data_IF_159856565099
#
_entry.id   IF_159856565099
#
_cell.length_a   1.000
_cell.length_b   1.000
_cell.length_c   1.000
_cell.angle_alpha   90.00
_cell.angle_beta   90.00
_cell.angle_gamma   90.00
#
_symmetry.space_group_name_H-M   'P 1'
#
loop_
_entity.id
_entity.type
_entity.pdbx_description
1 polymer ?
#
# COMPACT_ATOMS: atom_id res chain seq x y z
N UNK A 1 1.48 -16.64 -17.96
CA UNK A 1 -0.27 -16.78 -16.93
C UNK A 1 -0.23 -14.88 -17.13
N UNK A 2 -1.58 -15.12 -17.46
CA UNK A 2 -1.76 -13.30 -17.09
C UNK A 2 -2.14 -13.27 -16.28
N UNK A 3 -2.59 -11.76 -15.68
CA UNK A 3 -3.53 -11.97 -14.17
C UNK A 3 -4.40 -11.96 -13.98
N UNK A 4 -5.60 -11.79 -15.11
CA UNK A 4 -6.94 -12.34 -15.48
C UNK A 4 -6.89 -13.87 -15.10
N UNK A 5 -5.68 -15.04 -15.67
CA UNK A 5 -5.86 -16.35 -15.75
C UNK A 5 -5.83 -16.66 -14.20
N UNK A 6 -4.54 -15.86 -13.97
CA UNK A 6 -4.39 -16.04 -12.01
C UNK A 6 -5.60 -15.89 -11.00
N UNK A 7 -6.22 -14.92 -11.08
CA UNK A 7 -7.12 -14.51 -10.21
C UNK A 7 -8.16 -15.60 -10.39
N UNK A 8 -8.53 -15.76 -11.94
CA UNK A 8 -10.05 -16.98 -11.96
C UNK A 8 -9.26 -18.25 -11.65
N UNK A 9 -8.06 -18.62 -11.27
CA UNK A 9 -7.66 -19.76 -10.26
C UNK A 9 -7.44 -19.63 -9.59
N UNK A 10 -7.02 -18.88 -8.15
CA UNK A 10 -7.09 -18.58 -7.36
C UNK A 10 -8.69 -18.37 -6.84
N UNK A 11 -9.34 -17.66 -7.43
CA UNK A 11 -11.16 -17.61 -6.83
C UNK A 11 -11.51 -19.45 -6.56
N UNK A 12 -11.16 -19.78 -7.50
CA UNK A 12 -11.78 -21.33 -7.74
C UNK A 12 -10.41 -22.58 -6.80
N UNK A 13 -9.54 -21.85 -5.54
CA UNK A 13 -9.39 -22.81 -4.75
C UNK A 13 -9.79 -23.34 -3.35
N UNK A 14 -9.52 -24.11 -2.97
CA UNK A 14 -9.91 -24.24 -1.31
C UNK A 14 -9.59 -23.59 -0.21
N UNK A 15 -8.63 -22.66 -0.62
CA UNK A 15 -7.86 -21.88 0.92
C UNK A 15 -9.10 -20.65 0.46
N UNK A 16 -9.95 -20.56 1.63
CA UNK A 16 -11.12 -19.32 1.91
C UNK A 16 -9.53 -17.62 1.68
N UNK A 17 -8.87 -17.78 2.57
CA UNK A 17 -7.77 -16.79 2.25
C UNK A 17 -7.17 -16.32 1.53
N UNK A 18 -6.89 -17.49 0.19
CA UNK A 18 -6.49 -16.97 -1.53
C UNK A 18 -8.06 -16.61 -2.02
N UNK A 19 -9.44 -16.54 -1.90
CA UNK A 19 -10.30 -16.58 -2.49
C UNK A 19 -10.32 -15.23 -1.80
N UNK A 20 -10.26 -15.24 -0.79
CA UNK A 20 -10.92 -13.90 -0.62
C UNK A 20 -9.67 -13.06 -0.84
N UNK A 21 -8.41 -12.75 -1.11
CA UNK A 21 -7.31 -12.49 -1.82
C UNK A 21 -7.39 -11.61 -3.17
N UNK A 22 -7.92 -12.80 -3.90
CA UNK A 22 -8.45 -12.68 -5.31
C UNK A 22 -9.30 -11.88 -5.51
N UNK A 23 -10.10 -11.88 -4.84
CA UNK A 23 -11.51 -10.81 -4.89
C UNK A 23 -11.31 -9.30 -5.00
N UNK A 24 -9.91 -9.33 -3.50
CA UNK A 24 -9.72 -7.78 -3.24
C UNK A 24 -8.49 -7.23 -5.08
N UNK A 25 -7.86 -8.56 -5.27
CA UNK A 25 -6.92 -8.22 -6.12
C UNK A 25 -7.79 -7.80 -7.59
N UNK A 26 -8.85 -8.33 -7.69
CA UNK A 26 -10.03 -8.24 -8.86
C UNK A 26 -10.51 -6.53 -8.57
N UNK A 27 -10.79 -6.12 -7.63
CA UNK A 27 -11.35 -5.12 -6.71
C UNK A 27 -10.37 -4.00 -7.28
N UNK A 28 -9.00 -4.29 -7.37
CA UNK A 28 -7.82 -2.81 -7.15
C UNK A 28 -7.35 -3.62 -8.92
N UNK A 29 -8.13 -4.42 -9.94
CA UNK A 29 -7.06 -5.03 -10.94
C UNK A 29 -6.37 -4.02 -11.76
N UNK A 30 -6.55 -2.68 -11.73
CA UNK A 30 -6.21 -1.76 -12.67
C UNK A 30 -4.61 -0.89 -11.89
N UNK A 31 -4.69 -1.07 -11.13
CA UNK A 31 -3.69 -0.70 -9.60
C UNK A 31 -2.78 -1.94 -10.06
N UNK A 32 -3.49 -3.14 -9.78
CA UNK A 32 -2.05 -4.26 -9.59
C UNK A 32 -1.81 -4.30 -10.93
N UNK A 33 -2.41 -4.27 -12.16
CA UNK A 33 -2.12 -4.53 -13.41
C UNK A 33 -0.99 -2.97 -14.02
N UNK A 34 -1.36 -1.84 -13.44
CA UNK A 34 -0.34 -1.08 -13.71
C UNK A 34 1.08 -1.16 -13.02
N UNK A 35 0.81 -1.79 -11.57
CA UNK A 35 2.10 -2.49 -11.26
C UNK A 35 2.97 -3.36 -12.02
N UNK A 36 2.69 -4.19 -12.75
CA UNK A 36 2.94 -4.97 -13.43
C UNK A 36 3.75 -4.57 -15.00
N UNK A 37 2.82 -3.65 -15.55
CA UNK A 37 3.08 -3.42 -16.86
C UNK A 37 4.33 -2.30 -16.38
N UNK A 38 4.21 -1.37 -15.76
CA UNK A 38 4.97 0.03 -15.41
C UNK A 38 6.04 -0.44 -14.32
N UNK A 39 7.46 0.09 -14.70
CA UNK A 39 8.46 -0.32 -13.77
C UNK A 39 8.49 1.00 -12.66
N UNK A 40 7.67 1.88 -12.33
CA UNK A 40 7.03 2.65 -11.41
C UNK A 40 6.53 1.99 -10.45
N UNK A 41 7.14 2.28 -9.15
CA UNK A 41 6.61 1.34 -8.30
C UNK A 41 6.40 3.16 -7.07
N UNK A 42 5.38 2.54 -5.88
CA UNK A 42 4.65 3.84 -4.96
C UNK A 42 6.06 3.68 -3.50
N UNK A 43 7.14 2.86 -3.88
CA UNK A 43 8.23 2.39 -2.56
C UNK A 43 9.03 3.87 -1.95
N UNK A 44 8.42 5.37 -2.94
CA UNK A 44 8.87 6.65 -2.92
C UNK A 44 8.02 6.92 -1.87
N UNK A 45 7.10 6.89 -2.61
CA UNK A 45 5.44 7.72 -1.27
C UNK A 45 5.17 7.07 0.04
N UNK A 46 5.61 5.60 -0.27
CA UNK A 46 5.30 4.87 1.03
C UNK A 46 6.36 5.56 2.14
N UNK A 47 7.89 5.20 1.46
CA UNK A 47 8.81 5.69 2.03
C UNK A 47 8.57 7.02 2.91
N UNK A 48 7.69 8.06 2.44
CA UNK A 48 7.24 9.44 2.66
C UNK A 48 6.55 9.19 4.21
N UNK A 49 5.46 8.51 3.49
CA UNK A 49 4.41 8.27 4.23
C UNK A 49 4.72 7.59 5.64
N UNK A 50 5.64 6.83 5.92
CA UNK A 50 6.06 5.70 7.04
C UNK A 50 7.33 6.56 7.53
N UNK A 51 8.11 7.21 6.60
CA UNK A 51 8.76 8.43 8.29
C UNK A 51 7.82 9.49 8.35
N UNK A 52 6.62 9.88 8.07
CA UNK A 52 5.61 10.96 8.33
C UNK A 52 5.38 10.04 9.56
N UNK A 53 4.85 8.53 9.66
CA UNK A 53 4.04 7.67 10.80
C UNK A 53 5.33 7.88 11.70
N UNK A 54 6.33 7.05 11.33
CA UNK A 54 7.13 7.07 12.78
C UNK A 54 7.97 8.42 13.45
N UNK A 55 7.74 9.50 12.66
CA UNK A 55 7.69 10.86 13.56
C UNK A 55 6.94 11.21 14.61
N UNK A 56 5.12 10.25 13.75
CA UNK A 56 4.45 10.51 14.76
C UNK A 56 4.17 9.39 16.18
N UNK A 57 5.01 8.46 15.68
CA UNK A 57 5.07 7.33 16.69
C UNK A 57 5.77 7.66 17.85
N UNK A 58 7.15 8.16 17.47
CA UNK A 58 8.44 8.82 18.74
C UNK A 58 7.88 9.72 19.74
N UNK A 59 6.62 10.30 19.09
CA UNK A 59 5.89 11.25 19.67
C UNK A 59 4.86 10.92 20.31
N UNK A 60 4.79 9.74 20.63
CA UNK A 60 3.42 9.20 21.42
C UNK A 60 2.05 9.10 20.71
N UNK A 61 2.19 8.95 19.35
CA UNK A 61 1.02 9.73 18.37
C UNK A 61 0.40 11.17 18.49
N UNK A 62 1.13 11.84 19.69
CA UNK A 62 0.08 12.98 20.20
C UNK A 62 0.66 14.16 19.36
N UNK A 63 1.65 13.87 18.52
CA UNK A 63 1.57 15.18 17.47
C UNK A 63 0.58 15.58 16.58
N UNK A 64 0.13 16.93 17.03
CA UNK A 64 -0.89 17.49 16.19
C UNK A 64 -0.42 17.94 14.31
N UNK A 65 -1.02 18.16 13.44
CA UNK A 65 -0.56 18.55 12.15
C UNK A 65 0.68 19.81 12.38
N UNK A 66 0.17 20.46 12.95
CA UNK A 66 1.28 21.93 13.08
C UNK A 66 2.84 21.49 13.31
N UNK A 67 2.71 20.39 14.51
CA UNK A 67 3.58 19.77 14.95
C UNK A 67 4.61 19.31 14.33
N UNK A 68 3.71 18.30 13.52
CA UNK A 68 3.84 16.82 12.68
C UNK A 68 4.73 18.06 11.39
N UNK A 69 4.07 18.96 10.76
CA UNK A 69 4.71 19.63 9.51
C UNK A 69 6.07 19.89 10.03
N UNK A 70 6.09 20.97 11.02
CA UNK A 70 7.49 21.53 11.88
C UNK A 70 7.93 20.39 11.92
N UNK A 71 8.10 19.36 12.69
CA UNK A 71 8.73 18.79 12.39
C UNK A 71 9.57 17.71 11.52
N UNK A 72 8.54 17.62 10.03
CA UNK A 72 9.24 16.74 8.77
C UNK A 72 9.32 17.97 8.02
N UNK A 73 9.26 19.33 7.50
CA UNK A 73 8.91 20.18 6.42
C UNK A 73 10.28 20.97 7.66
N UNK A 74 10.12 21.36 8.65
CA UNK A 74 11.42 22.72 9.19
C UNK A 74 12.04 21.89 9.67
N UNK A 75 11.87 20.35 10.05
CA UNK A 75 13.10 19.93 10.68
C UNK A 75 13.76 19.98 12.41
N UNK A 76 12.48 21.04 12.97
CA UNK A 76 12.81 21.15 14.33
C UNK A 76 12.37 19.98 14.87
#
# INVERSE_FOLDING_TARGET
>A
MSLEEWIKKAKISVNSSLVSFAYNVENDKAAVQAAIDYKYNNARLEGEVNRVKAIKRTMYNRANINLLRAKVIIKI
#
